data_IF_140144365450
#
_entry.id   IF_140144365450
#
_cell.length_a   1.000
_cell.length_b   1.000
_cell.length_c   1.000
_cell.angle_alpha   90.00
_cell.angle_beta   90.00
_cell.angle_gamma   90.00
#
_symmetry.space_group_name_H-M   'P 1'
#
loop_
_entity.id
_entity.type
_entity.pdbx_description
1 polymer ?
#
# COMPACT_ATOMS: atom_id res chain seq x y z
N UNK A 1 13.89 -8.41 18.94
CA UNK A 1 12.83 -7.90 17.52
C UNK A 1 13.56 -6.51 17.32
N UNK A 2 14.43 -6.37 16.18
CA UNK A 2 14.85 -5.12 16.04
C UNK A 2 14.23 -4.14 15.44
N UNK A 3 13.95 -2.81 16.45
CA UNK A 3 13.30 -1.67 15.65
C UNK A 3 13.79 -0.90 15.00
N UNK A 4 14.84 -1.16 14.33
CA UNK A 4 15.60 -1.06 13.02
C UNK A 4 15.53 -1.83 11.65
N UNK A 5 14.52 -3.15 11.95
CA UNK A 5 14.31 -3.50 10.60
C UNK A 5 13.05 -3.65 9.81
N UNK A 6 12.03 -2.51 10.18
CA UNK A 6 10.88 -1.45 9.68
C UNK A 6 11.08 -0.27 10.03
N UNK A 7 12.59 0.54 9.50
CA UNK A 7 12.46 1.94 9.41
C UNK A 7 12.32 2.69 8.19
N UNK A 8 11.44 1.80 7.52
CA UNK A 8 11.12 2.81 6.17
C UNK A 8 10.31 3.96 6.34
N UNK A 9 11.21 4.96 6.06
CA UNK A 9 10.12 6.25 6.19
C UNK A 9 9.55 6.58 4.78
N UNK A 10 8.32 5.49 4.23
CA UNK A 10 7.21 5.80 3.37
C UNK A 10 6.09 6.41 4.17
N UNK A 11 5.16 7.20 3.46
CA UNK A 11 3.72 7.37 4.09
C UNK A 11 3.17 6.48 4.24
N UNK A 12 2.90 7.00 5.88
CA UNK A 12 1.37 6.16 6.35
C UNK A 12 0.12 6.61 5.84
N UNK A 13 -0.65 5.93 5.80
CA UNK A 13 -2.08 5.96 4.97
C UNK A 13 -3.05 5.51 6.08
N UNK A 14 -4.07 5.83 6.38
CA UNK A 14 -5.11 5.53 7.66
C UNK A 14 -5.98 5.53 6.47
N UNK A 15 -6.46 3.94 7.03
CA UNK A 15 -8.20 3.18 6.63
C UNK A 15 -8.89 2.88 7.39
N UNK A 16 -10.47 2.97 7.27
CA UNK A 16 -11.12 2.33 8.37
C UNK A 16 -11.30 0.82 8.14
N UNK A 17 -10.70 0.45 6.86
CA UNK A 17 -10.68 -1.22 6.77
C UNK A 17 -10.27 -1.52 5.32
N UNK A 18 -10.71 -2.74 5.10
CA UNK A 18 -10.67 -3.41 3.59
C UNK A 18 -10.32 -2.39 2.68
N UNK A 19 -12.03 -2.22 2.23
CA UNK A 19 -12.73 -1.34 1.42
C UNK A 19 -11.56 -0.01 1.17
N UNK A 20 -11.89 1.12 2.09
CA UNK A 20 -11.15 2.07 2.28
C UNK A 20 -9.70 1.54 1.72
N UNK A 21 -8.71 0.89 2.28
CA UNK A 21 -7.21 0.68 2.00
C UNK A 21 -7.10 0.33 0.56
N UNK A 22 -8.44 -0.21 -0.28
CA UNK A 22 -8.67 -1.02 -1.13
C UNK A 22 -8.36 0.58 -2.70
N UNK A 23 -9.37 1.88 -1.56
CA UNK A 23 -9.76 2.88 -2.56
C UNK A 23 -8.27 3.79 -2.71
N UNK A 24 -7.91 3.68 -1.21
CA UNK A 24 -6.40 4.44 -1.10
C UNK A 24 -5.28 4.28 -2.17
N UNK A 25 -4.92 2.55 -2.02
CA UNK A 25 -4.40 1.54 -3.37
C UNK A 25 -4.70 2.32 -4.54
N UNK A 26 -5.86 2.06 -4.94
CA UNK A 26 -6.25 2.48 -6.03
C UNK A 26 -6.10 4.28 -6.82
N UNK A 27 -5.98 4.91 -5.99
CA UNK A 27 -5.66 6.31 -5.91
C UNK A 27 -4.06 6.62 -6.15
N UNK A 28 -3.70 5.98 -5.26
CA UNK A 28 -2.20 6.01 -5.55
C UNK A 28 -1.44 5.68 -6.67
N UNK A 29 -2.34 4.41 -7.09
CA UNK A 29 -1.65 3.89 -8.33
C UNK A 29 -2.28 4.34 -9.78
N UNK A 30 -3.28 5.64 -9.75
CA UNK A 30 -3.31 6.62 -10.52
C UNK A 30 -2.81 7.69 -10.72
N UNK A 31 -2.49 7.96 -9.54
CA UNK A 31 -1.26 9.63 -9.18
C UNK A 31 0.27 8.59 -9.65
N UNK A 32 0.90 7.82 -9.43
CA UNK A 32 2.03 6.70 -9.44
C UNK A 32 2.08 6.84 -10.88
N UNK A 33 1.39 6.15 -11.69
CA UNK A 33 1.18 5.72 -12.81
C UNK A 33 1.26 4.10 -12.93
N UNK A 34 0.70 3.29 -11.46
CA UNK A 34 1.36 2.16 -11.53
C UNK A 34 0.35 1.37 -11.47
N UNK A 35 0.50 0.02 -11.14
CA UNK A 35 -0.65 -1.12 -11.17
C UNK A 35 -0.93 -1.59 -9.55
N UNK A 36 -2.20 -1.92 -9.26
CA UNK A 36 -2.18 -2.54 -7.76
C UNK A 36 -2.38 -3.87 -7.87
N UNK A 37 -1.74 -4.58 -7.18
CA UNK A 37 -1.59 -6.42 -7.21
C UNK A 37 -2.05 -6.63 -5.96
N UNK A 38 -3.04 -7.83 -5.85
CA UNK A 38 -3.44 -7.72 -4.34
C UNK A 38 -2.47 -9.71 -3.97
N UNK A 39 -2.16 -9.63 -2.90
CA UNK A 39 -1.67 -10.57 -2.55
C UNK A 39 -2.19 -11.67 -1.94
N UNK A 40 -3.49 -11.44 -1.31
CA UNK A 40 -4.74 -12.58 -0.83
C UNK A 40 -4.44 -12.36 0.36
N UNK A 41 -3.68 -11.60 0.96
CA UNK A 41 -3.15 -11.58 2.92
C UNK A 41 -3.50 -10.44 3.15
N UNK A 42 -4.10 -10.02 2.61
CA UNK A 42 -4.41 -8.55 3.55
C UNK A 42 -3.68 -7.13 2.92
N UNK A 43 -2.16 -7.26 2.27
CA UNK A 43 -1.30 -6.93 1.31
C UNK A 43 -1.40 -6.59 0.10
N UNK A 44 -1.35 -5.15 0.01
CA UNK A 44 -1.66 -4.66 -1.36
C UNK A 44 -0.09 -3.98 -1.78
N UNK A 45 0.04 -4.49 -3.25
CA UNK A 45 1.58 -4.12 -3.84
C UNK A 45 1.23 -3.27 -4.61
N UNK A 46 1.73 -1.92 -4.82
CA UNK A 46 1.62 -0.80 -5.81
C UNK A 46 3.38 -1.38 -6.61
N UNK A 47 3.18 -1.19 -8.18
CA UNK A 47 4.10 -1.40 -8.88
C UNK A 47 3.95 -0.69 -10.06
N UNK A 48 4.85 -0.14 -10.53
CA UNK A 48 5.32 0.08 -11.60
C UNK A 48 6.18 -0.83 -12.84
N UNK A 49 5.42 -1.15 -14.09
CA UNK A 49 6.18 -1.52 -15.03
C UNK A 49 7.34 -1.33 -15.93
#
# INVERSE_FOLDING_TARGET
>A
MDRAQVGGGAPIFYARGAEEQYEVALLLAKVLGAAVHDLHNGVLVIVRH
#
